data_IF_956055954707
#
_entry.id   IF_956055954707
#
_cell.length_a   1.000
_cell.length_b   1.000
_cell.length_c   1.000
_cell.angle_alpha   90.00
_cell.angle_beta   90.00
_cell.angle_gamma   90.00
#
_symmetry.space_group_name_H-M   'P 1'
#
loop_
_entity.id
_entity.type
_entity.pdbx_description
1 polymer ?
#
# COMPACT_ATOMS: atom_id res chain seq x y z
N UNK A 1 -14.58 5.79 9.10
CA UNK A 1 -13.28 6.98 9.75
C UNK A 1 -13.06 8.29 8.89
N UNK A 2 -13.13 9.61 9.47
CA UNK A 2 -13.60 10.55 8.80
C UNK A 2 -11.97 11.49 8.70
N UNK A 3 -11.60 12.01 7.90
CA UNK A 3 -10.36 12.73 7.62
C UNK A 3 -10.27 14.23 6.80
N UNK A 4 -9.42 14.59 7.36
CA UNK A 4 -8.75 15.81 6.62
C UNK A 4 -7.46 16.37 6.25
N UNK A 5 -7.12 16.57 4.78
CA UNK A 5 -6.16 17.32 4.65
C UNK A 5 -5.66 18.92 4.84
N UNK A 6 -4.64 18.91 4.81
CA UNK A 6 -4.26 20.71 4.45
C UNK A 6 -2.43 20.55 3.91
N UNK A 7 -2.01 21.69 3.12
CA UNK A 7 -1.05 21.62 2.79
C UNK A 7 -0.58 23.11 2.43
N UNK A 8 0.42 23.33 2.39
CA UNK A 8 0.65 24.99 2.11
C UNK A 8 1.94 25.22 1.11
N UNK A 9 2.28 25.84 0.33
CA UNK A 9 3.25 26.03 -0.68
C UNK A 9 4.23 26.79 0.34
N UNK A 10 5.60 25.42 0.45
CA UNK A 10 6.22 25.74 0.96
C UNK A 10 6.79 24.56 2.26
N UNK A 11 6.38 23.46 1.06
CA UNK A 11 6.22 22.14 2.29
C UNK A 11 5.59 21.34 3.25
N UNK A 12 4.74 22.07 4.02
CA UNK A 12 4.16 21.83 4.78
C UNK A 12 2.49 21.34 4.81
N UNK A 13 2.86 20.09 5.39
CA UNK A 13 1.52 18.82 5.37
C UNK A 13 0.67 18.57 6.51
N UNK A 14 -0.52 18.59 6.50
CA UNK A 14 -1.02 17.69 7.72
C UNK A 14 -2.37 17.07 7.44
N UNK A 15 -2.85 16.10 8.55
CA UNK A 15 -3.45 15.53 8.03
C UNK A 15 -4.01 15.26 9.70
N UNK A 16 -5.66 15.22 9.57
CA UNK A 16 -6.44 14.44 10.85
C UNK A 16 -6.93 13.34 10.42
N UNK A 17 -7.25 12.33 11.20
CA UNK A 17 -8.46 11.06 10.95
C UNK A 17 -8.72 10.30 12.42
N UNK A 18 -9.84 10.96 12.28
CA UNK A 18 -11.12 10.57 13.08
C UNK A 18 -11.66 9.26 12.97
N UNK A 19 -11.43 8.06 14.22
CA UNK A 19 -11.98 7.02 14.30
C UNK A 19 -13.25 6.88 15.15
N UNK A 20 -14.49 7.24 14.64
CA UNK A 20 -15.72 7.10 15.41
C UNK A 20 -16.16 6.37 16.56
N UNK A 21 -16.07 5.10 15.52
CA UNK A 21 -16.32 4.06 16.73
C UNK A 21 -15.47 3.66 17.66
N UNK A 22 -13.91 3.77 17.74
CA UNK A 22 -12.70 3.62 18.28
C UNK A 22 -12.85 5.10 19.49
N UNK A 23 -12.84 6.22 19.18
CA UNK A 23 -13.21 7.27 19.81
C UNK A 23 -11.58 7.91 19.32
N UNK A 24 -10.49 7.44 18.61
CA UNK A 24 -9.26 7.98 18.31
C UNK A 24 -9.16 9.04 17.19
N UNK A 25 -8.43 9.79 18.03
CA UNK A 25 -8.18 11.33 16.55
C UNK A 25 -6.84 11.09 16.45
N UNK A 26 -6.18 11.12 15.30
CA UNK A 26 -4.84 11.21 14.73
C UNK A 26 -4.48 12.55 13.90
N UNK A 27 -3.60 13.02 14.72
CA UNK A 27 -3.08 14.44 13.73
C UNK A 27 -1.91 13.91 13.67
N UNK A 28 -1.30 14.53 12.50
CA UNK A 28 -0.07 15.06 11.75
C UNK A 28 0.26 15.96 11.17
N UNK A 29 1.36 16.73 11.79
CA UNK A 29 1.88 17.87 10.60
C UNK A 29 3.34 17.87 10.66
N UNK A 30 3.78 17.80 8.94
CA UNK A 30 4.67 17.60 8.72
C UNK A 30 5.28 19.03 7.95
N UNK A 31 6.45 19.15 7.64
CA UNK A 31 7.52 19.97 7.08
C UNK A 31 7.83 19.63 5.66
N UNK A 32 7.36 18.25 5.18
CA UNK A 32 7.94 17.51 3.96
C UNK A 32 7.23 17.30 3.03
N UNK A 33 7.85 17.97 1.86
CA UNK A 33 7.24 18.32 0.27
C UNK A 33 6.96 17.18 -0.40
N UNK A 34 6.13 16.18 0.49
CA UNK A 34 5.80 14.80 -0.04
C UNK A 34 4.61 14.86 -0.91
N UNK A 35 3.80 15.77 -0.68
CA UNK A 35 2.47 15.96 -1.33
C UNK A 35 1.51 15.13 -0.26
N UNK A 36 1.93 15.35 1.30
CA UNK A 36 0.92 14.67 2.37
C UNK A 36 0.94 13.03 2.07
N UNK A 37 1.66 12.36 1.44
CA UNK A 37 2.04 10.49 1.43
C UNK A 37 2.35 10.69 2.69
N UNK A 38 3.41 10.96 3.17
CA UNK A 38 4.30 10.88 4.09
C UNK A 38 3.00 10.83 5.33
N UNK A 39 2.92 12.17 5.40
CA UNK A 39 1.19 12.01 6.42
C UNK A 39 0.34 11.61 6.48
N UNK A 40 -0.13 10.63 5.57
CA UNK A 40 -0.98 9.78 5.74
C UNK A 40 -0.90 8.28 6.09
N UNK A 41 0.28 8.40 5.67
CA UNK A 41 1.07 6.75 5.88
C UNK A 41 1.32 6.86 7.48
N UNK A 42 1.92 8.04 8.02
CA UNK A 42 2.01 7.92 9.79
C UNK A 42 1.04 7.81 10.29
N UNK A 43 0.31 8.50 10.25
CA UNK A 43 -0.92 8.41 10.51
C UNK A 43 -1.95 7.25 10.82
N UNK A 44 -1.75 6.07 9.51
CA UNK A 44 -2.24 5.27 9.74
C UNK A 44 -1.77 4.35 10.07
N UNK A 45 -0.02 4.45 10.65
CA UNK A 45 0.83 3.90 11.54
C UNK A 45 0.37 4.01 12.59
N UNK A 46 0.33 4.77 13.20
CA UNK A 46 -0.30 5.86 14.81
C UNK A 46 -1.62 4.99 14.65
N UNK A 47 -2.51 5.00 13.93
CA UNK A 47 -3.67 4.29 14.45
C UNK A 47 -3.43 3.16 14.44
N UNK A 48 -2.87 2.19 13.71
CA UNK A 48 -2.45 1.08 14.12
C UNK A 48 -1.56 0.57 15.66
N UNK A 49 -1.49 1.21 16.02
CA UNK A 49 -0.68 0.86 17.23
C UNK A 49 -1.94 0.73 18.66
N UNK A 50 -3.13 1.28 18.05
CA UNK A 50 -4.38 1.54 18.68
C UNK A 50 -5.59 0.54 18.04
N UNK A 51 -5.78 0.64 17.34
CA UNK A 51 -6.81 0.06 16.18
C UNK A 51 -6.17 -1.10 15.55
N UNK A 52 -6.73 -2.08 16.16
CA UNK A 52 -6.10 -3.30 15.20
C UNK A 52 -6.93 -2.96 13.73
N UNK A 53 -5.78 -3.76 12.37
CA UNK A 53 -6.33 -3.04 11.15
C UNK A 53 -6.25 -1.62 10.46
N UNK A 54 -6.12 -1.02 11.79
CA UNK A 54 -6.49 0.51 11.01
C UNK A 54 -5.16 0.90 10.00
N UNK A 55 -3.86 -0.30 9.54
CA UNK A 55 -3.25 0.19 8.90
C UNK A 55 -3.46 -0.26 7.52
N UNK A 56 -4.26 -1.53 7.65
CA UNK A 56 -4.36 -1.83 6.27
C UNK A 56 -6.68 -1.29 6.31
N UNK A 57 -6.66 -0.40 6.47
CA UNK A 57 -7.92 0.32 6.30
C UNK A 57 -9.34 -0.14 7.19
N UNK A 58 -8.82 -1.23 8.46
CA UNK A 58 -9.60 -2.81 8.60
C UNK A 58 -10.13 -3.42 7.84
N UNK A 59 -9.26 -3.29 6.82
CA UNK A 59 -10.20 -4.66 5.40
C UNK A 59 -9.61 -6.18 6.06
N UNK A 60 -10.84 -6.71 6.18
CA UNK A 60 -10.89 -8.26 6.04
C UNK A 60 -10.19 -9.24 5.46
N UNK A 61 -10.04 -10.10 5.78
CA UNK A 61 -9.17 -11.06 5.01
C UNK A 61 -10.81 -11.78 3.87
N UNK A 62 -10.07 -11.45 2.62
CA UNK A 62 -11.04 -12.07 0.99
C UNK A 62 -10.53 -13.77 1.09
N UNK A 63 -11.18 -14.54 1.03
CA UNK A 63 -11.21 -15.42 0.50
C UNK A 63 -11.18 -15.77 -1.17
N UNK A 64 -10.18 -15.02 -1.51
CA UNK A 64 -10.08 -15.35 -3.43
C UNK A 64 -8.80 -15.70 -3.61
N UNK A 65 -8.72 -16.97 -3.89
CA UNK A 65 -7.57 -17.81 -4.42
C UNK A 65 -6.91 -17.62 -5.13
N UNK A 66 -7.68 -16.67 -6.48
CA UNK A 66 -7.27 -16.64 -7.93
C UNK A 66 -6.11 -15.07 -7.75
N UNK A 67 -7.29 -14.30 -6.93
CA UNK A 67 -5.79 -12.63 -6.82
C UNK A 67 -5.07 -13.10 -5.62
N UNK A 68 -5.28 -13.69 -4.84
CA UNK A 68 -3.69 -13.87 -3.88
C UNK A 68 -2.85 -15.14 -4.94
N UNK A 69 -3.22 -16.03 -5.62
CA UNK A 69 -2.36 -16.78 -6.52
C UNK A 69 -1.59 -15.83 -7.66
N UNK A 70 -2.78 -14.92 -8.21
CA UNK A 70 -2.16 -13.93 -9.40
C UNK A 70 -0.62 -13.33 -8.34
N UNK A 71 -0.83 -12.25 -7.43
CA UNK A 71 -0.12 -11.46 -6.98
C UNK A 71 0.90 -12.51 -6.62
N UNK A 72 0.86 -13.33 -5.64
CA UNK A 72 1.62 -14.02 -5.05
C UNK A 72 2.98 -14.70 -6.38
N UNK A 73 2.45 -14.79 -7.44
CA UNK A 73 2.95 -15.60 -8.75
C UNK A 73 3.90 -13.73 -9.03
N UNK A 74 3.45 -12.94 -8.79
CA UNK A 74 4.23 -11.39 -9.48
C UNK A 74 5.60 -11.15 -8.34
N UNK A 75 4.90 -11.24 -7.02
CA UNK A 75 6.48 -11.15 -6.46
C UNK A 75 7.32 -12.05 -6.42
N UNK A 76 6.45 -13.31 -6.77
CA UNK A 76 7.83 -14.73 -7.05
C UNK A 76 8.98 -14.26 -8.19
N UNK A 77 8.34 -13.58 -9.57
CA UNK A 77 8.84 -13.09 -10.55
C UNK A 77 9.62 -12.01 -10.52
N UNK A 78 9.32 -11.00 -9.74
CA UNK A 78 10.07 -9.82 -9.31
C UNK A 78 11.58 -9.95 -8.63
N UNK A 79 11.04 -11.38 -7.44
CA UNK A 79 12.08 -11.54 -6.55
C UNK A 79 12.85 -12.16 -7.62
N UNK A 80 12.93 -13.28 -8.80
CA UNK A 80 13.74 -13.67 -9.60
C UNK A 80 14.12 -13.13 -10.71
N UNK A 81 14.40 -11.63 -10.49
CA UNK A 81 14.50 -11.06 -11.37
C UNK A 81 14.22 -10.72 -12.79
N UNK A 82 13.01 -11.11 -13.01
CA UNK A 82 12.04 -11.54 -13.94
C UNK A 82 11.07 -10.04 -14.07
N UNK A 83 10.82 -9.88 -15.41
CA UNK A 83 9.53 -8.55 -15.77
C UNK A 83 8.55 -9.56 -16.29
N UNK A 84 7.35 -9.33 -14.81
CA UNK A 84 6.23 -10.11 -15.13
C UNK A 84 5.42 -8.77 -16.56
N UNK A 85 4.65 -9.78 -17.48
CA UNK A 85 4.18 -8.98 -18.29
C UNK A 85 2.95 -8.27 -17.93
N UNK A 86 2.42 -8.83 -16.75
CA UNK A 86 1.29 -7.88 -16.07
C UNK A 86 1.57 -6.14 -15.56
N UNK A 87 3.37 -6.37 -15.62
CA UNK A 87 3.56 -4.96 -15.13
C UNK A 87 3.60 -3.78 -16.29
N UNK A 88 3.10 -2.49 -16.17
CA UNK A 88 3.28 -1.52 -17.17
C UNK A 88 5.00 -1.32 -17.32
N UNK A 89 4.99 -1.04 -18.43
CA UNK A 89 6.67 -0.89 -18.84
C UNK A 89 7.51 0.26 -18.60
N UNK A 90 6.81 1.07 -17.54
CA UNK A 90 7.60 2.72 -16.95
C UNK A 90 7.47 1.97 -15.04
N UNK A 91 6.82 1.16 -14.92
CA UNK A 91 7.39 0.17 -13.66
C UNK A 91 8.33 -0.80 -13.50
N UNK A 92 8.23 -1.47 -14.84
CA UNK A 92 9.17 -2.42 -14.99
C UNK A 92 10.61 -2.12 -15.15
N UNK A 93 11.03 -1.41 -15.56
CA UNK A 93 12.44 -0.41 -15.70
C UNK A 93 12.67 -0.30 -14.00
N UNK A 94 11.83 0.67 -13.16
CA UNK A 94 11.88 1.68 -12.43
C UNK A 94 11.96 0.34 -11.16
N UNK A 95 11.61 -0.75 -11.06
CA UNK A 95 11.62 -1.89 -10.34
C UNK A 95 12.98 -2.38 -9.23
N UNK A 96 13.17 -1.71 -8.29
CA UNK A 96 14.96 -1.48 -7.85
C UNK A 96 15.23 -2.79 -7.10
N UNK A 97 16.61 -2.92 -7.24
CA UNK A 97 17.26 -4.14 -6.69
C UNK A 97 16.75 -4.17 -5.15
N UNK A 98 16.87 -3.25 -4.25
CA UNK A 98 16.72 -3.44 -3.12
C UNK A 98 15.13 -4.38 -2.67
N UNK A 99 14.00 -2.96 -3.70
CA UNK A 99 12.67 -4.16 -3.42
C UNK A 99 12.61 -5.70 -3.94
N UNK A 100 13.93 -6.00 -4.92
CA UNK A 100 13.80 -7.43 -5.49
C UNK A 100 14.24 -8.47 -4.22
N UNK A 101 15.30 -7.79 -3.68
CA UNK A 101 15.58 -8.66 -2.35
C UNK A 101 14.93 -8.81 -1.14
N UNK A 102 14.26 -7.73 -0.57
CA UNK A 102 13.03 -7.44 0.19
C UNK A 102 12.04 -8.90 0.19
N UNK A 103 11.73 -8.48 -1.68
CA UNK A 103 10.58 -9.58 -1.29
C UNK A 103 10.96 -10.73 -1.80
N UNK A 104 12.60 -11.34 -1.97
CA UNK A 104 12.52 -12.83 -2.04
C UNK A 104 12.91 -12.92 -0.64
N UNK A 105 13.17 -12.16 0.58
CA UNK A 105 13.50 -12.64 2.04
C UNK A 105 12.40 -12.72 2.39
N UNK A 106 11.28 -11.83 2.56
CA UNK A 106 9.92 -12.01 2.99
C UNK A 106 9.08 -13.37 2.09
N UNK A 107 9.14 -13.59 0.82
CA UNK A 107 9.20 -15.05 0.75
C UNK A 107 9.70 -16.15 1.18
N UNK A 108 10.53 -16.10 1.47
CA UNK A 108 11.35 -16.75 2.01
C UNK A 108 10.69 -17.16 3.25
N UNK A 109 10.97 -16.40 4.07
CA UNK A 109 10.10 -16.28 5.58
C UNK A 109 8.17 -16.47 5.59
N UNK A 110 8.11 -16.06 4.23
CA UNK A 110 6.33 -16.26 4.64
C UNK A 110 5.61 -17.40 5.04
N UNK A 111 4.78 -17.63 5.81
CA UNK A 111 3.81 -18.51 6.51
C UNK A 111 2.54 -18.03 5.99
N UNK A 112 1.95 -17.01 5.88
CA UNK A 112 0.91 -16.91 4.70
C UNK A 112 0.90 -15.90 4.03
N UNK A 113 0.14 -16.00 2.67
CA UNK A 113 0.11 -14.54 2.07
C UNK A 113 -1.90 -14.48 1.70
N UNK A 114 -2.44 -13.11 1.85
CA UNK A 114 -4.19 -13.16 2.26
C UNK A 114 -4.39 -11.99 1.36
N UNK A 115 -5.62 -12.37 0.73
CA UNK A 115 -6.02 -10.94 -0.12
C UNK A 115 -6.77 -10.36 1.01
N UNK A 116 -6.80 -8.89 0.61
CA UNK A 116 -7.67 -7.76 2.11
C UNK A 116 -9.11 -7.09 1.12
N UNK A 117 -8.66 -7.34 -0.12
CA UNK A 117 -9.57 -6.41 -0.92
C UNK A 117 -9.17 -5.41 -1.93
N UNK A 118 -9.85 -4.27 -2.15
CA UNK A 118 -9.60 -3.15 -3.33
C UNK A 118 -9.84 -2.48 -3.10
N UNK A 119 -9.61 -0.82 -3.22
CA UNK A 119 -10.40 0.15 -3.31
C UNK A 119 -10.50 0.74 -4.89
N UNK A 120 -10.86 1.75 -5.56
CA UNK A 120 -10.75 2.81 -6.57
C UNK A 120 -10.16 3.99 -5.80
N UNK A 121 -8.86 4.26 -6.38
CA UNK A 121 -8.61 5.54 -6.75
C UNK A 121 -9.15 6.37 -6.97
N UNK A 122 -9.51 7.07 -5.85
CA UNK A 122 -10.72 8.65 -6.74
C UNK A 122 -9.90 9.55 -6.36
N UNK A 123 -10.33 10.59 -7.45
CA UNK A 123 -9.40 11.76 -7.84
C UNK A 123 -9.31 12.70 -6.64
N UNK A 124 -9.67 12.52 -5.41
CA UNK A 124 -9.24 13.60 -4.18
C UNK A 124 -7.81 13.01 -3.84
N UNK A 125 -7.22 12.35 -4.64
CA UNK A 125 -5.16 12.58 -3.96
C UNK A 125 -4.89 13.66 -4.78
N UNK A 126 -4.05 14.39 -3.83
CA UNK A 126 -3.62 15.78 -4.02
C UNK A 126 -2.60 15.51 -5.18
N UNK A 127 -1.91 14.25 -5.12
CA UNK A 127 -1.36 14.29 -6.80
C UNK A 127 -2.33 13.11 -7.68
N UNK A 128 -3.40 13.48 -8.69
CA UNK A 128 -4.06 12.65 -9.46
C UNK A 128 -2.62 12.17 -10.34
N UNK A 129 -2.81 10.67 -9.78
CA UNK A 129 -2.01 9.96 -10.40
C UNK A 129 -3.59 9.55 -11.77
N UNK A 130 -3.55 10.00 -13.24
CA UNK A 130 -4.71 9.68 -14.11
C UNK A 130 -4.47 8.62 -14.81
N UNK A 131 -3.54 7.67 -14.43
CA UNK A 131 -3.77 6.25 -14.99
C UNK A 131 -3.95 5.23 -13.79
N UNK A 132 -3.82 5.23 -12.73
CA UNK A 132 -4.20 4.81 -11.56
C UNK A 132 -6.10 4.60 -11.63
N UNK A 133 -6.22 3.30 -11.26
CA UNK A 133 -7.83 3.22 -11.48
C UNK A 133 -8.17 2.16 -10.14
N UNK A 134 -7.32 1.38 -9.29
CA UNK A 134 -7.78 0.74 -7.96
C UNK A 134 -5.80 0.25 -7.59
N UNK A 135 -6.13 -0.12 -5.88
CA UNK A 135 -5.20 -0.69 -5.29
C UNK A 135 -5.93 -1.81 -4.60
N UNK A 136 -5.01 -3.01 -4.81
CA UNK A 136 -4.97 -3.73 -4.05
C UNK A 136 -4.45 -4.25 -3.33
N UNK A 137 -4.73 -4.90 -2.12
CA UNK A 137 -4.38 -5.23 -1.18
C UNK A 137 -4.15 -6.45 -0.06
N UNK A 138 -2.78 -6.36 0.01
CA UNK A 138 -2.90 -8.52 0.54
C UNK A 138 -2.10 -8.07 2.23
N UNK A 139 -1.73 -8.97 2.56
CA UNK A 139 -1.54 -9.69 3.81
C UNK A 139 -0.51 -10.25 3.78
N UNK A 140 0.73 -10.22 3.95
CA UNK A 140 1.99 -11.33 4.02
C UNK A 140 2.47 -11.53 5.93
N UNK A 141 2.09 -12.76 6.23
CA UNK A 141 2.45 -13.41 7.57
C UNK A 141 4.05 -13.51 7.29
N UNK A 142 4.90 -13.31 8.02
CA UNK A 142 6.47 -13.75 8.34
C UNK A 142 6.40 -14.86 9.45
N UNK A 143 7.70 -15.31 9.85
CA UNK A 143 8.32 -15.68 10.87
C UNK A 143 8.28 -14.65 12.62
N UNK A 144 8.22 -13.43 12.11
CA UNK A 144 8.73 -12.70 13.21
C UNK A 144 7.83 -10.99 12.79
N UNK A 145 7.18 -10.85 11.66
CA UNK A 145 6.70 -9.80 11.41
C UNK A 145 5.22 -9.87 10.68
N UNK A 146 4.43 -9.07 10.20
CA UNK A 146 3.48 -8.76 9.11
C UNK A 146 4.11 -8.02 8.24
N UNK A 147 3.93 -7.75 6.66
CA UNK A 147 4.06 -7.36 5.75
C UNK A 147 2.88 -6.73 4.89
N UNK A 148 2.50 -5.64 4.28
CA UNK A 148 1.51 -5.16 3.92
C UNK A 148 1.75 -4.69 2.17
N UNK A 149 1.20 -5.59 1.40
CA UNK A 149 1.64 -5.19 0.04
C UNK A 149 0.20 -4.71 -0.53
N UNK A 150 1.37 -3.73 -1.19
CA UNK A 150 -0.34 -2.92 -2.28
C UNK A 150 0.34 -2.98 -4.12
N UNK A 151 -1.04 -3.42 -4.33
CA UNK A 151 -0.38 -3.32 -5.73
C UNK A 151 -1.95 -2.40 -6.64
N UNK A 152 -0.93 -1.36 -7.35
CA UNK A 152 -1.75 -0.40 -7.47
C UNK A 152 -1.65 -0.55 -9.42
N UNK A 153 -3.22 -0.82 -9.87
CA UNK A 153 -3.68 -1.17 -10.74
C UNK A 153 -4.02 0.00 -11.46
N UNK A 154 -3.69 0.22 -13.13
CA UNK A 154 -3.74 1.54 -14.19
C UNK A 154 -4.80 0.49 -14.66
N UNK A 155 -5.55 2.00 -15.49
CA UNK A 155 -6.52 1.94 -16.03
C UNK A 155 -6.58 1.04 -17.77
N UNK A 156 -5.06 0.69 -17.85
CA UNK A 156 -5.05 0.11 -19.00
C UNK A 156 -5.12 -1.77 -18.50
N UNK A 157 -5.20 -2.12 -17.06
CA UNK A 157 -5.28 -3.73 -16.78
C UNK A 157 -3.73 -3.86 -16.10
N UNK A 158 -3.11 -2.93 -16.44
CA UNK A 158 -1.34 -3.03 -15.85
C UNK A 158 -1.06 -2.72 -14.65
N UNK A 159 -0.12 -3.56 -14.21
CA UNK A 159 0.39 -2.79 -12.89
C UNK A 159 1.19 -1.83 -12.49
N UNK A 160 0.85 -0.69 -11.97
CA UNK A 160 1.64 0.81 -12.20
C UNK A 160 2.97 0.67 -11.26
N UNK A 161 2.28 -0.06 -10.28
CA UNK A 161 2.93 -0.04 -8.86
C UNK A 161 3.36 -1.00 -7.95
N UNK A 162 3.86 -1.83 -7.38
CA UNK A 162 3.78 -2.46 -6.22
C UNK A 162 5.25 -2.15 -5.14
N UNK A 163 4.12 -2.06 -4.39
CA UNK A 163 5.39 -1.63 -2.66
C UNK A 163 5.03 -2.89 -1.18
N UNK A 164 5.99 -2.49 -0.30
CA UNK A 164 5.01 -3.33 0.62
C UNK A 164 5.35 -2.18 1.60
N UNK A 165 4.78 -2.29 2.66
CA UNK A 165 5.06 -1.68 4.40
C UNK A 165 5.37 -2.69 5.37
N UNK A 166 5.68 -2.47 6.26
CA UNK A 166 6.27 -3.71 7.33
C UNK A 166 5.95 -2.51 8.89
#
# INVERSE_FOLDING_TARGET
MIQHFGSTVGGFGSIVKYYPNEKITVAIINNLEDGGFGSEYIAKRVAGFYIPGAFSGGMKEINDAKQRENALQILKEIADNKTPETLSANYAKNVSENFRKQTAENLKQMKSFVYLGNEKVTTNHFIPDPMAAEIFHYKMTLANKTVFYHFRMNKDGKIGWVIFED
#
